data_IF_708832575811
#
_entry.id   IF_708832575811
#
_cell.length_a   1.000
_cell.length_b   1.000
_cell.length_c   1.000
_cell.angle_alpha   90.00
_cell.angle_beta   90.00
_cell.angle_gamma   90.00
#
_symmetry.space_group_name_H-M   'P 1'
#
loop_
_entity.id
_entity.type
_entity.pdbx_description
1 polymer ?
#
# COMPACT_ATOMS: atom_id res chain seq x y z
N UNK A 1 2.77 5.76 20.34
CA UNK A 1 3.89 5.08 19.59
C UNK A 1 4.03 4.49 18.35
N UNK A 2 3.05 4.03 18.30
CA UNK A 2 2.95 3.03 17.00
C UNK A 2 2.69 3.93 15.57
N UNK A 3 1.83 4.73 15.95
CA UNK A 3 2.52 5.58 14.59
C UNK A 3 3.61 6.15 13.84
N UNK A 4 4.57 6.07 14.88
CA UNK A 4 5.50 6.84 15.02
C UNK A 4 6.48 5.66 14.22
N UNK A 5 6.78 4.37 14.43
CA UNK A 5 7.46 3.23 14.36
C UNK A 5 6.90 3.13 12.65
N UNK A 6 5.31 2.99 12.66
CA UNK A 6 4.80 2.30 11.21
C UNK A 6 5.36 3.35 9.76
N UNK A 7 5.49 5.02 10.54
CA UNK A 7 6.22 5.61 9.21
C UNK A 7 7.55 5.48 9.36
N UNK A 8 8.34 5.36 10.13
CA UNK A 8 9.65 4.55 9.82
C UNK A 8 9.76 3.55 9.16
N UNK A 9 8.91 2.64 9.54
CA UNK A 9 9.27 1.64 9.06
C UNK A 9 8.39 1.37 7.16
N UNK A 10 7.77 2.39 7.08
CA UNK A 10 7.03 2.61 5.78
C UNK A 10 9.04 3.23 4.79
N UNK A 11 9.14 4.22 5.64
CA UNK A 11 10.03 4.88 4.88
C UNK A 11 11.78 4.31 4.82
N UNK A 12 11.70 3.25 5.82
CA UNK A 12 12.43 1.86 5.45
C UNK A 12 12.59 1.50 4.44
N UNK A 13 11.34 0.94 4.02
CA UNK A 13 10.92 -0.01 3.05
C UNK A 13 10.60 0.65 1.62
N UNK A 14 10.57 1.99 1.82
CA UNK A 14 10.67 2.35 0.42
C UNK A 14 12.52 2.51 0.39
N UNK A 15 13.19 2.38 0.91
CA UNK A 15 14.58 2.98 0.91
C UNK A 15 15.24 1.54 0.13
N UNK A 16 14.35 0.40 0.45
CA UNK A 16 14.61 -0.90 -0.08
C UNK A 16 14.77 -1.57 -1.53
N UNK A 17 13.52 -0.15 -2.03
CA UNK A 17 13.47 -0.23 -3.36
C UNK A 17 14.04 0.14 -4.35
N UNK A 18 14.39 -0.50 -5.40
CA UNK A 18 15.28 0.17 -6.84
C UNK A 18 14.15 0.60 -7.81
N UNK A 19 15.03 1.44 -9.07
CA UNK A 19 14.44 1.95 -9.94
C UNK A 19 13.68 0.94 -10.77
N UNK A 20 14.12 -0.04 -10.81
CA UNK A 20 13.06 -1.00 -11.25
C UNK A 20 11.25 -1.37 -10.93
N UNK A 21 11.57 -1.25 -9.56
CA UNK A 21 10.11 -1.44 -8.91
C UNK A 21 9.30 -0.47 -8.99
N UNK A 22 7.85 -1.03 -8.84
CA UNK A 22 6.77 -0.07 -9.37
C UNK A 22 6.25 0.32 -7.79
N UNK A 23 5.66 1.27 -7.34
CA UNK A 23 5.37 1.60 -5.61
C UNK A 23 4.17 2.49 -5.61
N UNK A 24 3.25 2.39 -5.05
CA UNK A 24 2.19 2.98 -4.26
C UNK A 24 2.09 3.23 -2.96
N UNK A 25 1.77 4.66 -2.09
CA UNK A 25 1.34 4.40 -0.58
C UNK A 25 0.07 4.61 -0.56
N UNK A 26 -0.64 4.03 -0.07
CA UNK A 26 -1.90 4.44 0.55
C UNK A 26 -2.29 4.46 1.50
N UNK A 27 -3.05 5.69 2.60
CA UNK A 27 -3.51 5.30 3.92
C UNK A 27 -4.73 5.01 3.91
N UNK A 28 -5.04 4.28 5.11
CA UNK A 28 -6.89 4.07 5.11
C UNK A 28 -7.24 4.12 6.75
N UNK A 29 -8.09 4.43 6.35
CA UNK A 29 -9.07 4.84 7.88
C UNK A 29 -10.45 3.93 7.42
N UNK A 30 -11.81 4.69 7.63
CA UNK A 30 -13.36 4.37 6.55
C UNK A 30 -12.83 4.48 5.58
N UNK A 31 -11.85 5.05 4.87
CA UNK A 31 -11.84 4.95 3.21
C UNK A 31 -9.90 4.97 3.24
N UNK A 32 -9.88 4.43 1.68
CA UNK A 32 -8.68 3.92 1.37
C UNK A 32 -7.93 5.06 0.43
N UNK A 33 -7.09 5.58 0.26
CA UNK A 33 -6.47 6.80 -0.38
C UNK A 33 -5.39 6.75 -1.02
N UNK A 34 -4.68 6.77 -2.03
CA UNK A 34 -3.26 7.40 -2.18
C UNK A 34 -2.46 8.56 -1.29
N UNK A 35 -1.55 8.51 -0.82
CA UNK A 35 -1.09 9.44 0.49
C UNK A 35 -0.69 10.88 -0.55
N UNK A 36 -0.46 10.57 -1.95
CA UNK A 36 0.27 11.48 -3.22
C UNK A 36 -1.29 11.11 -3.92
N UNK A 37 -2.08 12.38 -3.67
CA UNK A 37 -2.74 12.59 -5.10
C UNK A 37 -3.37 12.46 -6.83
N UNK A 38 -2.12 13.00 -6.90
CA UNK A 38 -1.95 12.82 -8.51
C UNK A 38 -1.21 11.50 -8.84
N UNK A 39 -0.43 10.35 -7.95
CA UNK A 39 -0.22 9.16 -8.27
C UNK A 39 -1.10 8.07 -7.96
N UNK A 40 -2.25 8.23 -9.24
CA UNK A 40 -3.03 7.47 -9.45
C UNK A 40 -3.18 5.74 -9.19
N UNK A 41 -1.92 5.65 -9.55
CA UNK A 41 -1.14 4.21 -10.37
C UNK A 41 -0.03 3.97 -9.64
N UNK A 42 0.50 2.68 -9.79
CA UNK A 42 1.56 2.56 -9.25
C UNK A 42 2.75 3.66 -10.17
N UNK A 43 3.84 3.69 -9.73
CA UNK A 43 4.98 4.88 -9.99
C UNK A 43 5.98 4.06 -10.02
N UNK A 44 7.57 4.79 -10.76
CA UNK A 44 8.44 3.92 -10.72
C UNK A 44 9.12 4.42 -9.26
N UNK A 45 9.73 3.50 -8.72
CA UNK A 45 10.44 3.78 -7.37
C UNK A 45 11.95 4.79 -6.87
N UNK A 46 11.93 5.59 -7.82
CA UNK A 46 12.93 6.52 -8.43
C UNK A 46 13.16 7.28 -7.04
N UNK A 47 14.07 7.57 -6.99
CA UNK A 47 14.66 9.06 -6.31
C UNK A 47 13.69 9.96 -5.31
N UNK A 48 13.23 10.97 -6.79
CA UNK A 48 12.37 11.75 -6.57
C UNK A 48 11.12 11.63 -6.31
N UNK A 49 10.79 10.14 -6.60
CA UNK A 49 9.03 9.87 -6.18
C UNK A 49 8.78 9.33 -4.81
N UNK A 50 10.51 8.80 -4.11
CA UNK A 50 10.68 7.91 -3.15
C UNK A 50 10.37 9.35 -2.04
N UNK A 51 11.25 10.51 -2.28
CA UNK A 51 11.25 11.53 -1.69
C UNK A 51 9.86 12.09 -1.34
N UNK A 52 8.80 12.34 -2.34
CA UNK A 52 7.63 12.74 -2.28
C UNK A 52 6.51 11.77 -1.27
N UNK A 53 6.82 10.62 -1.48
CA UNK A 53 6.15 9.59 -0.58
C UNK A 53 6.55 9.74 0.73
N UNK A 54 7.84 9.36 1.11
CA UNK A 54 8.31 9.95 2.53
C UNK A 54 7.99 11.01 2.97
N UNK A 55 7.99 12.22 2.38
CA UNK A 55 7.79 13.34 2.74
C UNK A 55 6.15 13.42 3.68
N UNK A 56 4.95 12.62 1.97
CA UNK A 56 3.63 12.39 2.67
C UNK A 56 3.01 11.56 4.17
N UNK A 57 4.17 10.91 3.81
CA UNK A 57 3.76 9.74 5.13
C UNK A 57 4.46 10.59 6.14
N UNK A 58 5.53 11.05 6.28
CA UNK A 58 5.79 12.06 7.59
C UNK A 58 4.49 12.87 7.93
N UNK A 59 3.89 13.59 7.35
CA UNK A 59 2.62 14.13 7.37
C UNK A 59 1.18 13.61 7.93
N UNK A 60 1.10 12.27 7.94
CA UNK A 60 0.02 11.62 7.81
C UNK A 60 -0.38 11.27 9.38
N UNK A 61 -1.20 11.60 9.74
CA UNK A 61 -1.71 11.76 11.19
C UNK A 61 -3.45 10.25 11.53
N UNK A 62 -3.46 9.62 12.87
CA UNK A 62 -3.85 8.44 12.96
C UNK A 62 -5.57 9.67 13.08
N UNK A 63 -6.50 8.99 12.92
CA UNK A 63 -7.81 9.58 12.96
C UNK A 63 -9.03 8.72 11.97
N UNK A 64 -10.25 8.36 13.13
CA UNK A 64 -11.25 7.79 12.38
C UNK A 64 -11.02 6.01 12.99
N UNK A 65 -12.12 5.49 12.38
CA UNK A 65 -12.01 4.11 12.47
C UNK A 65 -11.53 3.09 11.38
N UNK A 66 -10.73 1.85 11.72
CA UNK A 66 -10.32 0.97 10.72
C UNK A 66 -11.15 0.06 9.96
N UNK A 67 -10.97 0.56 8.71
CA UNK A 67 -12.11 -0.53 7.77
C UNK A 67 -10.79 -1.27 6.85
N UNK A 68 -11.06 -2.42 7.28
CA UNK A 68 -9.10 -3.25 6.18
C UNK A 68 -10.01 -3.29 5.28
N UNK A 69 -11.26 -3.53 4.47
CA UNK A 69 -11.71 -4.23 3.52
C UNK A 69 -11.35 -2.96 2.46
N UNK A 70 -12.08 -1.95 3.29
CA UNK A 70 -11.79 -0.39 1.97
C UNK A 70 -10.10 -0.75 1.44
N UNK A 71 -9.11 -0.64 2.69
CA UNK A 71 -7.58 -0.70 2.15
C UNK A 71 -7.46 -1.76 1.43
N UNK A 72 -8.08 -3.19 1.56
CA UNK A 72 -7.50 -4.04 0.29
C UNK A 72 -8.03 -3.80 -0.76
N UNK A 73 -9.45 -3.59 -0.51
CA UNK A 73 -10.35 -3.14 -2.03
C UNK A 73 -9.30 -1.95 -2.86
N UNK A 74 -8.81 -1.48 -2.03
CA UNK A 74 -7.82 -0.15 -3.17
C UNK A 74 -6.26 -0.45 -3.83
N UNK A 75 -5.62 -1.43 -2.39
CA UNK A 75 -4.59 -2.35 -3.02
C UNK A 75 -4.81 -3.24 -3.79
N UNK A 76 -5.79 -3.78 -4.09
CA UNK A 76 -5.75 -4.98 -5.65
C UNK A 76 -6.31 -4.42 -6.35
N UNK A 77 -6.99 -2.96 -6.63
CA UNK A 77 -7.48 -2.68 -7.72
C UNK A 77 -6.10 -1.57 -8.29
N UNK A 78 -4.77 -1.44 -7.12
CA UNK A 78 -4.37 -0.81 -7.44
C UNK A 78 -3.34 -1.68 -8.27
N UNK A 79 -3.42 -3.24 -7.63
CA UNK A 79 -2.10 -3.86 -8.00
C UNK A 79 -3.03 -4.63 -9.76
N UNK A 80 -4.46 -4.73 -9.54
CA UNK A 80 -4.84 -5.93 -10.36
C UNK A 80 -5.31 -5.14 -11.56
N UNK A 81 -5.85 -3.95 -11.55
CA UNK A 81 -6.56 -3.17 -12.87
C UNK A 81 -5.22 -3.09 -13.78
N UNK A 82 -5.88 -3.30 -15.23
CA UNK A 82 -4.87 -2.90 -16.34
C UNK A 82 -5.30 -1.61 -16.37
N UNK A 83 -3.82 -0.84 -16.50
CA UNK A 83 -3.46 0.73 -16.85
C UNK A 83 -2.42 0.49 -17.93
N UNK A 84 -2.88 1.42 -18.71
CA UNK A 84 -1.85 1.99 -20.07
C UNK A 84 -0.32 2.54 -19.60
N UNK A 85 -0.35 1.92 -18.36
CA UNK A 85 1.40 2.62 -17.54
C UNK A 85 2.17 1.43 -17.62
N UNK A 86 2.93 1.96 -17.72
CA UNK A 86 4.55 1.25 -17.48
C UNK A 86 4.26 0.73 -15.78
N UNK A 87 4.35 -0.72 -16.14
CA UNK A 87 4.47 -1.71 -14.81
C UNK A 87 5.78 -2.72 -14.46
N UNK A 88 6.76 -3.05 -13.46
CA UNK A 88 7.45 -4.41 -13.54
C UNK A 88 7.05 -5.52 -13.63
N UNK A 89 5.82 -5.73 -13.70
CA UNK A 89 4.75 -6.83 -14.26
C UNK A 89 5.36 -8.20 -13.52
N UNK A 90 6.21 -8.24 -12.39
CA UNK A 90 7.04 -9.55 -11.52
C UNK A 90 6.25 -9.70 -10.73
N UNK A 91 6.94 -10.07 -9.23
CA UNK A 91 6.04 -10.18 -7.86
C UNK A 91 4.77 -8.58 -7.66
N UNK A 92 3.73 -9.23 -7.42
CA UNK A 92 2.90 -8.57 -7.01
C UNK A 92 2.67 -8.79 -5.50
N UNK A 93 3.07 -7.52 -4.78
CA UNK A 93 3.38 -7.50 -3.17
C UNK A 93 2.11 -6.24 -2.81
N UNK A 94 1.28 -6.80 -1.60
CA UNK A 94 1.10 -5.86 -0.53
C UNK A 94 1.54 -5.88 1.10
N UNK A 95 1.91 -4.54 1.10
CA UNK A 95 2.41 -4.80 2.73
C UNK A 95 1.68 -3.85 3.85
N UNK A 96 0.91 -4.50 4.59
CA UNK A 96 -0.09 -4.17 5.49
C UNK A 96 0.95 -3.29 6.74
N UNK A 97 0.89 -2.44 7.17
CA UNK A 97 1.35 -1.92 8.54
C UNK A 97 0.38 -1.48 9.30
N UNK A 98 -0.12 -1.79 10.58
CA UNK A 98 -1.54 -1.66 11.45
C UNK A 98 -0.79 -1.62 12.89
N UNK A 99 -1.84 -1.37 13.73
CA UNK A 99 -1.26 -1.62 15.08
C UNK A 99 -2.17 -2.69 15.50
N UNK A 100 -3.09 -3.36 14.52
CA UNK A 100 -3.70 -4.48 15.68
C UNK A 100 -5.30 -4.67 14.75
N UNK A 101 -5.90 -5.53 14.61
CA UNK A 101 -7.37 -5.83 13.82
C UNK A 101 -8.07 -6.86 14.59
N UNK A 102 -9.29 -6.93 14.50
CA UNK A 102 -10.16 -8.12 14.71
C UNK A 102 -10.72 -8.60 12.97
N UNK A 103 -10.59 -7.49 12.40
CA UNK A 103 -11.38 -8.34 10.82
C UNK A 103 -10.13 -8.27 9.75
N UNK A 104 -10.39 -9.67 9.65
CA UNK A 104 -9.42 -10.55 8.65
C UNK A 104 -9.80 -9.99 6.89
N UNK A 105 -10.87 -9.44 6.79
CA UNK A 105 -11.55 -9.09 5.41
C UNK A 105 -11.59 -10.11 4.09
N UNK A 106 -11.67 -11.40 4.72
CA UNK A 106 -11.38 -12.40 4.09
C UNK A 106 -12.33 -12.99 2.79
N UNK A 107 -13.55 -11.98 2.66
CA UNK A 107 -14.30 -11.71 1.36
C UNK A 107 -13.04 -10.91 0.00
N UNK A 108 -12.95 -10.03 0.84
CA UNK A 108 -11.75 -9.58 -0.08
C UNK A 108 -10.60 -10.00 -0.97
N UNK A 109 -10.31 -11.07 0.20
CA UNK A 109 -9.10 -12.03 -0.31
C UNK A 109 -9.69 -13.33 -1.76
N UNK A 110 -11.23 -13.38 -1.17
CA UNK A 110 -11.66 -14.63 -1.84
C UNK A 110 -12.37 -14.24 -3.28
N UNK A 111 -12.32 -12.41 -3.40
CA UNK A 111 -12.88 -11.88 -4.49
C UNK A 111 -12.00 -11.62 -5.51
N UNK A 112 -10.45 -11.74 -4.75
CA UNK A 112 -9.23 -10.79 -5.64
C UNK A 112 -8.27 -11.70 -5.96
N UNK A 113 -8.27 -12.70 -5.32
CA UNK A 113 -6.87 -12.97 -4.73
C UNK A 113 -6.67 -14.76 -4.95
N UNK A 114 -8.36 -15.36 -4.81
CA UNK A 114 -8.02 -16.63 -4.85
C UNK A 114 -9.09 -16.99 -5.87
N UNK A 115 -8.58 -18.44 -6.03
CA UNK A 115 -7.80 -19.32 -6.04
C UNK A 115 -6.33 -19.34 -6.11
N UNK A 116 -5.73 -18.85 -6.79
CA UNK A 116 -4.44 -18.90 -7.83
C UNK A 116 -3.25 -17.70 -6.67
N UNK A 117 -3.89 -17.28 -5.61
CA UNK A 117 -2.87 -16.37 -4.78
C UNK A 117 -1.85 -15.91 -5.46
N UNK A 118 -2.06 -14.99 -6.43
CA UNK A 118 -1.23 -14.33 -7.51
C UNK A 118 -0.28 -12.93 -6.74
N UNK A 119 -1.24 -12.68 -5.55
CA UNK A 119 -0.42 -11.55 -4.79
C UNK A 119 -0.30 -12.03 -3.47
N UNK A 120 0.96 -11.37 -3.00
CA UNK A 120 1.67 -12.31 -1.78
C UNK A 120 1.12 -10.93 -0.73
N UNK A 121 0.94 -11.06 0.73
CA UNK A 121 0.23 -9.92 1.42
C UNK A 121 1.29 -9.79 2.47
N UNK A 122 1.66 -9.11 3.45
CA UNK A 122 2.61 -9.28 4.32
C UNK A 122 2.36 -8.21 5.46
N UNK A 123 2.01 -8.47 6.32
CA UNK A 123 1.41 -7.56 8.11
C UNK A 123 2.19 -7.58 9.06
N UNK A 124 2.48 -5.92 9.26
CA UNK A 124 3.30 -5.49 10.37
C UNK A 124 2.30 -5.18 11.34
N UNK A 125 2.68 -5.48 12.67
CA UNK A 125 2.04 -5.24 13.82
C UNK A 125 2.98 -4.87 14.76
#
# INVERSE_FOLDING_TARGET
>A
LTLKLIKASVMEMLDTLSDDDYVNVARFNEKAEAVIPCFKHLVQANVRNKKFFKEAVQQMQAKGTTDYKSGFHFAFNQLLNKTNVPRANCNKIIMLFTDGGEDRAQDVFMQYNWPNKTVRVFTFS
#
